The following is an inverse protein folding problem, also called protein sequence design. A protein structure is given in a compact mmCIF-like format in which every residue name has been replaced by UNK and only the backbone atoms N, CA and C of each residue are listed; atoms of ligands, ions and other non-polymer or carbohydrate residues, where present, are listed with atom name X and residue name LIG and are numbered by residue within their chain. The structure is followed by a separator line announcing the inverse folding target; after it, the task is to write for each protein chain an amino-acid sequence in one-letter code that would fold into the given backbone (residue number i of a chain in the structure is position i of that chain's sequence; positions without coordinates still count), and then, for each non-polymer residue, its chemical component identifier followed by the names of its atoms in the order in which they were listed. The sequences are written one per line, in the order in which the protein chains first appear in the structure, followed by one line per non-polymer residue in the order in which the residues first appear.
data_IF_564147122738
#
_entry.id   IF_564147122738
#
_cell.length_a   1.000
_cell.length_b   1.000
_cell.length_c   1.000
_cell.angle_alpha   90.00
_cell.angle_beta   90.00
_cell.angle_gamma   90.00
#
_symmetry.space_group_name_H-M   'P 1'
#
loop_
_entity.id
_entity.type
_entity.pdbx_description
1 polymer ?
#
# COMPACT_ATOMS: atom_id res chain seq x y z
N UNK A 1 -6.74 21.65 2.10
CA UNK A 1 -5.74 20.89 2.42
C UNK A 1 -5.11 19.20 1.87
N UNK A 2 -4.99 18.85 1.16
CA UNK A 2 -4.90 17.07 0.70
C UNK A 2 -4.58 16.73 2.01
N UNK A 3 -5.11 15.42 2.69
CA UNK A 3 -4.45 14.93 3.60
C UNK A 3 -3.54 13.72 3.15
N UNK A 4 -2.30 13.78 2.58
CA UNK A 4 -2.39 12.61 1.94
C UNK A 4 -0.93 12.26 3.01
N UNK A 5 -1.24 10.76 3.16
CA UNK A 5 -0.34 9.98 3.65
C UNK A 5 0.17 8.81 2.91
N UNK A 6 1.17 8.18 3.54
CA UNK A 6 2.15 7.10 3.44
C UNK A 6 1.39 6.01 3.01
N UNK A 7 1.07 5.02 2.48
CA UNK A 7 0.71 3.71 2.99
C UNK A 7 1.51 3.03 2.19
N UNK A 8 1.67 1.79 2.82
CA UNK A 8 2.25 0.22 2.23
C UNK A 8 1.53 -0.51 1.47
N UNK A 9 1.50 -1.18 0.16
CA UNK A 9 1.37 -1.95 -0.25
C UNK A 9 1.47 -3.38 0.45
N UNK A 10 0.00 -3.92 0.54
CA UNK A 10 -0.01 -5.23 0.95
C UNK A 10 -0.14 -6.28 0.08
N UNK A 11 -0.80 -6.03 -0.96
CA UNK A 11 -1.36 -6.74 -2.16
C UNK A 11 -1.02 -6.02 -3.54
N UNK A 12 -0.53 -6.46 -4.95
CA UNK A 12 -0.31 -6.20 -5.44
C UNK A 12 -1.74 -5.61 -6.37
N UNK A 13 -1.91 -4.68 -6.66
CA UNK A 13 -2.88 -3.98 -7.53
C UNK A 13 -2.35 -3.39 -9.29
N UNK A 14 -3.67 -2.86 -9.88
CA UNK A 14 -2.83 -2.29 -11.42
C UNK A 14 -3.02 -0.85 -11.25
N UNK A 15 -1.71 -0.23 -11.00
CA UNK A 15 -2.04 1.74 -11.39
C UNK A 15 -2.20 1.48 -12.32
N UNK A 16 -2.52 3.02 -12.69
CA UNK A 16 -2.97 3.84 -13.98
C UNK A 16 -1.66 3.34 -15.12
N UNK A 17 -2.25 3.68 -16.27
CA UNK A 17 -1.08 3.36 -17.25
C UNK A 17 -0.28 1.86 -17.22
N UNK A 18 -1.00 0.59 -16.90
CA UNK A 18 -0.78 -0.79 -16.99
C UNK A 18 0.42 -0.98 -15.79
N UNK A 19 0.65 -0.06 -15.55
CA UNK A 19 1.86 -0.92 -14.29
C UNK A 19 0.63 -1.56 -12.94
N UNK A 20 1.97 -2.17 -12.43
CA UNK A 20 1.37 -2.66 -11.20
C UNK A 20 2.42 -2.61 -9.91
N UNK A 21 1.23 -2.02 -9.13
CA UNK A 21 1.98 -1.92 -7.69
C UNK A 21 2.85 -3.36 -7.21
N UNK A 22 3.87 -2.97 -6.22
CA UNK A 22 4.95 -4.36 -5.61
C UNK A 22 4.20 -4.51 -3.96
N UNK A 23 4.32 -5.71 -3.71
CA UNK A 23 4.19 -5.61 -2.31
C UNK A 23 5.36 -4.87 -1.71
N UNK A 24 4.87 -4.55 -0.16
CA UNK A 24 5.63 -3.48 0.65
C UNK A 24 6.69 -2.26 -0.05
N UNK A 25 5.99 -1.97 -1.43
CA UNK A 25 6.08 -0.52 -2.05
C UNK A 25 5.59 0.51 -1.09
N UNK A 26 5.99 1.40 -0.66
CA UNK A 26 5.92 2.89 -0.12
C UNK A 26 5.17 4.01 -1.24
N UNK A 27 3.87 4.42 -0.94
CA UNK A 27 2.92 5.25 -1.94
C UNK A 27 2.51 6.47 -0.75
N UNK A 28 2.93 7.25 -1.62
CA UNK A 28 2.74 8.71 -0.90
C UNK A 28 0.73 8.76 -1.65
N UNK A 29 -0.08 8.60 -1.17
CA UNK A 29 -1.53 8.59 -1.63
C UNK A 29 -2.25 9.80 -0.78
N UNK A 30 -3.37 10.05 -1.58
CA UNK A 30 -4.27 10.67 -0.78
C UNK A 30 -5.43 9.78 0.02
N UNK A 31 -6.04 10.26 0.74
CA UNK A 31 -6.77 9.13 0.99
C UNK A 31 -7.90 8.91 1.46
N UNK A 32 -8.33 9.87 0.05
CA UNK A 32 -10.00 9.56 -1.30
C UNK A 32 -9.19 7.97 -2.08
N UNK A 33 -8.38 8.28 -2.68
CA UNK A 33 -7.45 7.03 -3.39
C UNK A 33 -7.39 5.82 -2.89
N UNK A 34 -6.12 6.28 -1.51
CA UNK A 34 -5.98 4.91 -0.68
C UNK A 34 -7.34 4.01 0.19
N UNK A 35 -8.48 4.83 0.23
CA UNK A 35 -9.59 4.68 1.26
C UNK A 35 -10.44 3.23 0.30
N UNK A 36 -10.68 3.57 -1.16
CA UNK A 36 -10.87 2.03 -1.96
C UNK A 36 -9.87 0.81 -1.88
N UNK A 37 -8.38 1.25 -1.92
CA UNK A 37 -7.82 0.33 -1.98
C UNK A 37 -7.44 -0.18 -0.65
N UNK A 38 -7.83 0.60 0.57
CA UNK A 38 -7.84 -0.34 1.87
C UNK A 38 -8.98 -0.81 2.57
N UNK A 39 -10.08 -0.10 1.85
CA UNK A 39 -11.36 -1.27 2.03
C UNK A 39 -10.93 -1.97 1.35
N UNK A 40 -10.61 -2.31 0.16
CA UNK A 40 -9.99 -3.80 -0.66
C UNK A 40 -9.02 -4.55 -0.14
N UNK A 41 -8.65 -3.97 1.33
CA UNK A 41 -7.42 -4.70 1.78
C UNK A 41 -5.90 -4.79 1.27
N UNK A 42 -5.93 -3.59 -0.14
CA UNK A 42 -4.64 -3.80 -0.77
C UNK A 42 -3.45 -3.08 -0.75
N UNK A 43 -3.69 -2.33 0.39
CA UNK A 43 -3.12 -1.38 1.39
C UNK A 43 -2.98 -1.01 2.24
N UNK A 44 -2.28 -0.38 3.29
CA UNK A 44 -2.47 -0.31 5.06
C UNK A 44 -1.50 1.32 4.97
N UNK A 45 -2.17 1.70 6.00
CA UNK A 45 -0.82 3.24 6.82
C UNK A 45 0.23 2.29 6.97
N UNK A 46 1.41 3.19 6.61
CA UNK A 46 2.78 2.74 7.01
C UNK A 46 2.88 3.16 8.18
N UNK A 47 2.46 3.80 8.58
CA UNK A 47 2.34 4.08 10.59
C UNK A 47 1.27 3.32 10.81
N UNK A 48 0.44 2.92 10.72
CA UNK A 48 -0.23 1.06 11.26
C UNK A 48 0.55 0.32 11.35
N UNK A 49 1.08 0.16 10.39
CA UNK A 49 2.16 -1.32 10.40
C UNK A 49 3.80 -1.16 10.99
N UNK A 50 4.10 0.19 10.99
CA UNK A 50 5.02 0.67 11.74
C UNK A 50 4.82 0.20 13.80
N UNK A 51 3.21 0.68 13.76
CA UNK A 51 3.21 0.27 15.10
C UNK A 51 2.84 -0.64 15.38
N UNK A 52 2.43 -1.56 14.63
CA UNK A 52 2.39 -3.28 14.65
C UNK A 52 3.50 -4.28 13.98
N UNK A 53 4.36 -4.49 14.47
CA UNK A 53 5.68 -5.31 13.90
C UNK A 53 5.34 -6.08 13.74
N UNK A 54 4.21 -7.26 13.23
CA UNK A 54 4.19 -8.36 13.15
C UNK A 54 3.99 -8.98 11.48
N UNK A 55 3.84 -7.90 10.64
CA UNK A 55 3.62 -8.10 9.16
C UNK A 55 4.33 -6.84 8.27
N UNK A 56 5.84 -7.31 8.54
CA UNK A 56 6.69 -6.80 7.24
C UNK A 56 6.50 -7.46 5.81
N UNK A 57 5.53 -7.68 4.87
CA UNK A 57 4.92 -8.72 3.71
C UNK A 57 6.62 -8.46 3.18
N UNK A 58 7.00 -9.74 3.67
CA UNK A 58 8.17 -10.67 2.92
C UNK A 58 7.46 -10.87 1.92
N UNK A 59 7.97 -9.79 0.57
CA UNK A 59 7.75 -10.08 -0.71
C UNK A 59 8.90 -11.43 -1.51
N UNK A 60 8.49 -12.49 -1.19
CA UNK A 60 8.94 -13.01 -2.01
C UNK A 60 8.13 -13.81 -3.01
N UNK A 61 8.52 -14.11 -4.23
CA UNK A 61 8.65 -14.49 -4.93
C UNK A 61 9.29 -13.24 -6.47
N UNK A 62 10.70 -13.69 -6.98
CA UNK A 62 11.27 -14.62 -7.98
C UNK A 62 10.14 -15.41 -9.02
N UNK A 63 11.13 -15.36 -9.93
CA UNK A 63 11.20 -15.67 -11.45
C UNK A 63 10.13 -15.10 -12.02
#
# INVERSE_FOLDING_TARGET
MANRQTYTVLIPFPTHAGHWSVVGQELDLLDVEASALRTAGRLELTSVLNATPAKKATTKKAD
#
